data_IF_995955948891
#
_entry.id   IF_995955948891
#
_cell.length_a   1.000
_cell.length_b   1.000
_cell.length_c   1.000
_cell.angle_alpha   90.00
_cell.angle_beta   90.00
_cell.angle_gamma   90.00
#
_symmetry.space_group_name_H-M   'P 1'
#
loop_
_entity.id
_entity.type
_entity.pdbx_description
1 polymer ?
#
# COMPACT_ATOMS: atom_id res chain seq x y z
N UNK A 1 -1.42 -8.12 -39.50
CA UNK A 1 -2.77 -8.75 -38.91
C UNK A 1 -2.19 -8.59 -37.32
N UNK A 2 -3.48 -8.68 -36.71
CA UNK A 2 -3.15 -8.28 -35.20
C UNK A 2 -3.26 -9.32 -34.61
N UNK A 3 -2.14 -9.46 -33.72
CA UNK A 3 -1.34 -10.14 -32.57
C UNK A 3 -1.52 -9.64 -31.30
N UNK A 4 -2.25 -10.51 -29.96
CA UNK A 4 -2.22 -10.29 -29.37
C UNK A 4 -1.09 -10.93 -28.04
N UNK A 5 -0.26 -10.23 -27.53
CA UNK A 5 0.33 -10.78 -26.26
C UNK A 5 -0.08 -10.74 -24.89
N UNK A 6 -0.17 -11.87 -24.49
CA UNK A 6 -1.25 -12.10 -23.46
C UNK A 6 0.21 -12.60 -22.18
N UNK A 7 -0.40 -11.96 -20.89
CA UNK A 7 0.46 -12.65 -19.68
C UNK A 7 -1.06 -12.87 -18.37
N UNK A 8 -0.96 -14.33 -18.54
CA UNK A 8 -2.12 -14.41 -17.94
C UNK A 8 -1.59 -14.60 -16.38
N UNK A 9 -2.64 -14.99 -15.50
CA UNK A 9 -2.19 -15.15 -14.22
C UNK A 9 -3.16 -15.41 -13.21
N UNK A 10 -3.08 -15.53 -11.84
CA UNK A 10 -3.72 -15.26 -11.04
C UNK A 10 -3.85 -13.93 -10.49
N UNK A 11 -2.52 -13.76 -10.16
CA UNK A 11 -2.43 -12.60 -9.27
C UNK A 11 -2.86 -11.69 -8.14
N UNK A 12 -3.02 -13.18 -7.52
CA UNK A 12 -3.47 -12.78 -6.11
C UNK A 12 -2.63 -12.89 -5.23
N UNK A 13 -2.28 -11.81 -4.50
CA UNK A 13 -2.11 -10.42 -5.31
C UNK A 13 -0.94 -10.29 -6.54
N UNK A 14 -1.01 -9.50 -6.68
CA UNK A 14 -0.06 -9.05 -8.18
C UNK A 14 0.83 -8.41 -7.22
N UNK A 15 2.52 -8.58 -7.47
CA UNK A 15 3.54 -8.67 -6.93
C UNK A 15 4.78 -7.74 -7.77
N UNK A 16 5.34 -7.13 -7.09
CA UNK A 16 6.49 -6.56 -7.49
C UNK A 16 7.63 -7.13 -8.79
N UNK A 17 7.92 -8.81 -8.50
CA UNK A 17 7.97 -9.32 -9.81
C UNK A 17 7.08 -10.00 -10.53
N UNK A 18 5.80 -9.57 -10.73
CA UNK A 18 5.07 -9.49 -11.67
C UNK A 18 4.85 -8.57 -12.43
N UNK A 19 5.04 -7.45 -11.83
CA UNK A 19 4.75 -5.82 -12.34
C UNK A 19 6.40 -5.70 -13.23
N UNK A 20 7.62 -6.02 -12.62
CA UNK A 20 8.38 -6.42 -13.66
C UNK A 20 8.34 -6.69 -14.97
N UNK A 21 8.22 -8.50 -15.05
CA UNK A 21 7.89 -9.07 -16.17
C UNK A 21 6.92 -7.96 -17.12
N UNK A 22 5.84 -7.35 -16.52
CA UNK A 22 5.08 -6.51 -17.18
C UNK A 22 5.77 -5.02 -18.17
N UNK A 23 6.69 -4.76 -17.39
CA UNK A 23 7.12 -4.02 -17.37
C UNK A 23 8.16 -3.94 -18.91
N UNK A 24 9.04 -5.45 -19.07
CA UNK A 24 10.14 -6.11 -19.31
C UNK A 24 9.18 -6.31 -20.79
N UNK A 25 8.53 -6.50 -20.70
CA UNK A 25 7.04 -6.92 -21.95
C UNK A 25 6.65 -5.60 -22.74
N UNK A 26 6.39 -5.05 -22.17
CA UNK A 26 5.86 -3.74 -22.35
C UNK A 26 6.75 -3.09 -23.35
N UNK A 27 8.68 -2.62 -23.00
CA UNK A 27 9.32 -2.56 -23.67
C UNK A 27 9.54 -3.03 -25.03
N UNK A 28 9.13 -4.01 -25.47
CA UNK A 28 9.53 -5.30 -26.18
C UNK A 28 8.52 -5.38 -27.12
N UNK A 29 7.42 -5.40 -26.88
CA UNK A 29 6.06 -5.41 -27.30
C UNK A 29 5.48 -4.39 -28.00
N UNK A 30 4.03 -4.18 -28.60
CA UNK A 30 3.92 -3.41 -28.87
C UNK A 30 2.48 -3.12 -28.32
N UNK A 31 1.74 -4.26 -27.58
CA UNK A 31 0.82 -4.00 -26.72
C UNK A 31 1.05 -5.23 -25.59
N UNK A 32 0.24 -5.32 -24.54
CA UNK A 32 0.32 -6.49 -23.56
C UNK A 32 -0.94 -6.36 -22.61
N UNK A 33 -1.66 -7.82 -22.75
CA UNK A 33 -2.75 -7.43 -21.89
C UNK A 33 -2.51 -8.73 -20.93
N UNK A 34 -2.77 -7.72 -19.71
CA UNK A 34 -2.63 -8.50 -18.14
C UNK A 34 -3.69 -9.15 -17.98
N UNK A 35 -4.10 -10.68 -18.29
CA UNK A 35 -5.20 -10.90 -17.82
C UNK A 35 -5.37 -11.76 -16.66
N UNK A 36 -6.11 -11.36 -15.75
CA UNK A 36 -6.37 -11.50 -14.32
C UNK A 36 -7.31 -12.77 -14.47
N UNK A 37 -7.07 -13.74 -13.78
CA UNK A 37 -8.05 -15.34 -13.59
C UNK A 37 -8.06 -15.62 -12.27
N UNK A 38 -8.61 -16.68 -11.84
CA UNK A 38 -8.83 -17.28 -10.36
C UNK A 38 -8.71 -18.86 -11.20
N UNK A 39 -8.45 -19.33 -9.95
CA UNK A 39 -8.73 -20.82 -9.69
C UNK A 39 -9.65 -21.30 -9.24
N UNK A 40 -10.57 -21.75 -9.59
CA UNK A 40 -11.87 -22.74 -8.63
C UNK A 40 -11.27 -23.01 -7.91
N UNK A 41 -10.29 -24.27 -8.12
CA UNK A 41 -9.89 -24.97 -6.79
C UNK A 41 -8.83 -24.96 -6.18
N UNK A 42 -8.76 -23.61 -6.14
CA UNK A 42 -7.72 -22.98 -4.87
C UNK A 42 -8.43 -21.95 -4.16
N UNK A 43 -8.34 -21.53 -3.19
CA UNK A 43 -8.84 -20.39 -2.32
C UNK A 43 -7.97 -19.10 -2.59
N UNK A 44 -8.26 -18.43 -3.81
CA UNK A 44 -7.25 -17.12 -3.87
C UNK A 44 -7.74 -16.20 -2.46
N UNK A 45 -7.25 -15.55 -2.61
CA UNK A 45 -7.54 -14.41 -1.51
C UNK A 45 -8.20 -12.93 -1.82
N UNK A 46 -7.99 -12.54 -2.89
CA UNK A 46 -8.85 -11.71 -4.00
C UNK A 46 -9.41 -12.55 -5.34
N UNK A 47 -10.65 -11.76 -5.31
CA UNK A 47 -11.12 -12.30 -6.91
C UNK A 47 -10.70 -11.91 -8.29
N UNK A 48 -11.08 -12.27 -9.39
CA UNK A 48 -10.44 -12.04 -10.33
C UNK A 48 -10.20 -9.90 -10.51
N UNK A 49 -11.45 -9.47 -9.91
CA UNK A 49 -11.92 -8.21 -10.12
C UNK A 49 -10.86 -7.43 -9.28
N UNK A 50 -11.19 -8.15 -7.92
CA UNK A 50 -9.80 -6.69 -7.06
C UNK A 50 -8.14 -7.41 -7.63
N UNK A 51 -8.10 -8.91 -7.97
CA UNK A 51 -6.75 -8.77 -8.61
C UNK A 51 -6.30 -8.08 -9.79
N UNK A 52 -7.21 -7.81 -10.49
CA UNK A 52 -6.94 -6.52 -11.77
C UNK A 52 -7.53 -5.02 -11.19
N UNK A 53 -7.99 -4.60 -10.45
CA UNK A 53 -8.05 -3.44 -9.15
C UNK A 53 -6.53 -3.51 -8.46
N UNK A 54 -6.29 -4.43 -8.26
CA UNK A 54 -4.91 -4.08 -7.36
C UNK A 54 -3.25 -3.87 -8.50
N UNK A 55 -3.62 -4.31 -8.93
CA UNK A 55 -2.73 -3.48 -10.73
C UNK A 55 -2.70 -2.24 -10.71
N UNK A 56 -3.66 -1.21 -10.52
CA UNK A 56 -3.92 0.01 -10.69
C UNK A 56 -2.75 0.73 -9.76
N UNK A 57 -2.25 -0.22 -8.53
CA UNK A 57 -1.36 0.77 -7.59
C UNK A 57 0.20 0.19 -8.21
N UNK A 58 0.16 -0.14 -9.23
CA UNK A 58 1.69 -0.28 -10.09
C UNK A 58 1.36 1.03 -11.18
N UNK A 59 2.72 1.35 -11.70
CA UNK A 59 2.83 2.71 -12.34
C UNK A 59 3.09 1.76 -13.73
N UNK A 60 1.65 1.55 -14.30
CA UNK A 60 1.77 0.31 -15.86
C UNK A 60 2.39 1.32 -16.75
N UNK A 61 2.92 0.30 -17.88
CA UNK A 61 3.11 1.31 -18.77
C UNK A 61 1.62 1.77 -19.96
N UNK A 62 1.81 2.62 -20.42
CA UNK A 62 0.84 3.01 -21.26
C UNK A 62 0.38 2.17 -22.34
N UNK A 63 0.92 1.10 -22.81
CA UNK A 63 0.75 0.28 -23.87
C UNK A 63 0.47 -1.20 -22.96
N UNK A 64 0.27 -1.45 -21.64
CA UNK A 64 -0.36 -2.19 -21.04
C UNK A 64 -2.29 -2.16 -20.73
N UNK A 65 -2.82 -3.27 -21.06
CA UNK A 65 -4.77 -3.02 -20.96
C UNK A 65 -4.77 -4.46 -19.28
N UNK A 66 -4.87 -3.82 -18.50
CA UNK A 66 -5.57 -5.10 -17.70
C UNK A 66 -7.15 -5.58 -18.04
N UNK A 67 -7.17 -6.82 -17.76
CA UNK A 67 -8.52 -7.51 -18.44
C UNK A 67 -8.31 -8.58 -17.10
N UNK A 68 -9.87 -9.64 -17.66
CA UNK A 68 -10.37 -10.70 -16.88
C UNK A 68 -10.02 -11.50 -17.94
N UNK A 69 -9.95 -13.03 -17.46
CA UNK A 69 -10.23 -13.86 -18.52
C UNK A 69 -11.59 -13.75 -19.29
N UNK A 70 -12.51 -13.81 -18.49
CA UNK A 70 -14.18 -13.37 -18.93
C UNK A 70 -14.29 -12.33 -20.13
N UNK A 71 -13.41 -11.22 -19.99
CA UNK A 71 -13.82 -9.96 -20.26
C UNK A 71 -12.58 -10.26 -21.46
N UNK A 72 -11.67 -10.43 -21.99
CA UNK A 72 -10.90 -11.32 -23.08
C UNK A 72 -11.23 -12.23 -23.96
N UNK A 73 -12.17 -12.97 -23.02
CA UNK A 73 -13.15 -14.33 -23.80
C UNK A 73 -14.90 -13.24 -24.86
N UNK A 74 -14.84 -12.36 -24.48
CA UNK A 74 -16.26 -11.91 -25.07
C UNK A 74 -15.29 -11.24 -26.32
N UNK A 75 -13.79 -11.12 -26.10
CA UNK A 75 -13.52 -10.32 -27.38
C UNK A 75 -13.57 -11.10 -28.63
N UNK A 76 -14.15 -12.25 -28.46
CA UNK A 76 -14.22 -13.57 -30.02
C UNK A 76 -12.81 -13.41 -30.19
N UNK A 77 -11.47 -13.52 -30.11
CA UNK A 77 -10.07 -13.73 -30.66
C UNK A 77 -9.73 -14.69 -31.01
N UNK A 78 -9.54 -14.90 -31.99
CA UNK A 78 -8.83 -15.89 -32.97
C UNK A 78 -7.82 -16.66 -31.73
N UNK A 79 -7.21 -17.60 -31.31
CA UNK A 79 -6.38 -18.40 -30.08
C UNK A 79 -5.32 -17.89 -31.01
N UNK A 80 -5.24 -18.65 -32.10
CA UNK A 80 -4.15 -18.87 -33.12
C UNK A 80 -3.49 -17.30 -33.13
N UNK A 81 -4.12 -16.05 -32.81
CA UNK A 81 -3.42 -14.65 -32.83
C UNK A 81 -3.17 -14.30 -31.19
N UNK A 82 -2.63 -14.95 -30.51
CA UNK A 82 -2.64 -15.64 -29.14
C UNK A 82 -0.98 -15.53 -29.24
N UNK A 83 -0.35 -14.93 -28.18
CA UNK A 83 1.18 -15.20 -27.94
C UNK A 83 1.43 -15.21 -26.04
N UNK A 84 1.68 -15.99 -25.86
CA UNK A 84 1.52 -16.16 -24.00
C UNK A 84 2.92 -15.36 -23.54
N UNK A 85 2.74 -14.25 -23.14
CA UNK A 85 3.95 -13.88 -22.44
C UNK A 85 4.06 -14.76 -20.90
N UNK A 86 4.93 -14.88 -20.65
CA UNK A 86 5.55 -15.62 -19.71
C UNK A 86 7.26 -15.28 -19.08
N UNK A 87 7.09 -15.45 -17.63
CA UNK A 87 8.02 -15.60 -16.76
C UNK A 87 9.52 -16.64 -16.62
N UNK A 88 10.50 -16.52 -16.93
CA UNK A 88 11.25 -17.87 -16.18
C UNK A 88 12.26 -17.31 -15.16
N UNK A 89 12.28 -17.73 -14.02
CA UNK A 89 13.09 -17.21 -12.63
C UNK A 89 14.75 -17.55 -13.01
N UNK A 90 14.75 -19.07 -13.21
CA UNK A 90 15.88 -19.93 -13.60
C UNK A 90 15.61 -20.41 -14.99
N UNK A 91 16.67 -21.30 -15.17
CA UNK A 91 16.51 -22.48 -16.74
C UNK A 91 15.71 -23.61 -16.29
N UNK A 92 15.97 -23.82 -15.08
CA UNK A 92 15.24 -25.33 -14.57
C UNK A 92 13.42 -25.21 -14.70
N UNK A 93 13.05 -23.41 -14.66
CA UNK A 93 11.69 -23.23 -14.43
C UNK A 93 11.25 -23.96 -16.11
N UNK A 94 11.90 -23.93 -17.30
CA UNK A 94 12.09 -24.20 -18.14
C UNK A 94 11.52 -25.29 -19.00
N UNK A 95 11.49 -26.40 -17.75
CA UNK A 95 10.96 -27.76 -17.93
C UNK A 95 9.61 -27.87 -17.67
N UNK A 96 9.19 -26.95 -16.53
CA UNK A 96 7.31 -27.24 -15.88
C UNK A 96 7.06 -26.76 -17.01
N UNK A 97 7.55 -25.38 -18.07
CA UNK A 97 7.04 -24.24 -19.01
C UNK A 97 6.77 -25.20 -19.84
N UNK A 98 7.63 -25.93 -20.79
CA UNK A 98 7.11 -26.69 -21.51
C UNK A 98 5.67 -27.50 -21.21
N UNK A 99 5.45 -28.12 -20.45
CA UNK A 99 4.17 -29.00 -19.98
C UNK A 99 2.82 -28.15 -20.08
N UNK A 100 3.45 -26.36 -19.75
CA UNK A 100 2.23 -25.65 -19.67
C UNK A 100 2.14 -25.10 -20.96
N UNK A 101 3.64 -25.13 -22.02
CA UNK A 101 2.80 -25.14 -23.31
C UNK A 101 2.08 -26.24 -24.13
N UNK A 102 2.69 -27.33 -23.62
CA UNK A 102 2.03 -28.37 -24.51
C UNK A 102 0.43 -28.92 -24.14
N UNK A 103 0.33 -28.44 -22.89
CA UNK A 103 -1.50 -28.28 -22.32
C UNK A 103 -2.15 -26.67 -22.79
N UNK A 104 -1.45 -25.86 -23.09
CA UNK A 104 -2.36 -24.90 -23.57
C UNK A 104 -2.47 -24.89 -25.03
N UNK A 105 -1.26 -25.62 -25.98
CA UNK A 105 -1.60 -26.34 -27.23
C UNK A 105 -2.87 -26.49 -27.29
N UNK A 106 -2.54 -28.27 -26.99
CA UNK A 106 -3.56 -29.68 -26.57
C UNK A 106 -5.67 -28.34 -26.25
N UNK A 107 -5.35 -28.22 -25.20
CA UNK A 107 -6.90 -27.09 -24.80
C UNK A 107 -7.54 -25.96 -25.81
N UNK A 108 -6.84 -24.62 -25.78
CA UNK A 108 -6.29 -23.43 -26.25
C UNK A 108 -6.28 -23.12 -27.86
N UNK A 109 -5.03 -24.70 -28.14
CA UNK A 109 -4.54 -24.19 -30.09
C UNK A 109 -3.86 -22.82 -29.44
N UNK A 110 -3.44 -22.46 -28.49
CA UNK A 110 -2.25 -21.52 -28.49
C UNK A 110 -0.86 -22.27 -27.99
N UNK A 111 0.06 -22.06 -29.47
CA UNK A 111 1.40 -22.32 -29.95
C UNK A 111 2.39 -21.97 -29.86
N UNK A 112 2.53 -20.21 -29.16
CA UNK A 112 3.19 -19.10 -29.70
C UNK A 112 3.38 -18.94 -27.89
N UNK A 113 4.79 -18.64 -27.77
CA UNK A 113 5.37 -18.30 -26.23
C UNK A 113 6.23 -16.88 -26.18
N UNK A 114 6.22 -16.45 -25.53
CA UNK A 114 7.46 -14.98 -25.23
C UNK A 114 8.36 -15.61 -23.63
N UNK A 115 9.28 -15.87 -23.73
CA UNK A 115 9.62 -15.53 -22.08
C UNK A 115 10.19 -14.62 -21.58
N UNK A 116 10.41 -14.05 -20.56
CA UNK A 116 11.17 -12.85 -19.99
C UNK A 116 12.06 -13.68 -18.85
N UNK A 117 13.30 -13.46 -19.10
CA UNK A 117 13.85 -13.79 -17.91
C UNK A 117 13.47 -12.70 -16.56
N UNK A 118 13.45 -13.29 -15.48
CA UNK A 118 13.20 -12.52 -14.20
C UNK A 118 14.64 -11.46 -13.76
N UNK A 119 14.36 -10.06 -13.75
CA UNK A 119 15.44 -9.24 -13.69
C UNK A 119 16.37 -9.92 -12.37
N UNK A 120 17.50 -9.38 -11.64
CA UNK A 120 18.31 -10.20 -10.40
C UNK A 120 17.43 -9.03 -9.40
N UNK A 121 16.94 -9.97 -8.42
CA UNK A 121 16.27 -9.42 -7.12
C UNK A 121 14.92 -9.73 -7.37
N UNK A 122 14.41 -9.92 -8.34
CA UNK A 122 13.06 -10.48 -8.21
C UNK A 122 12.56 -11.97 -8.25
N UNK A 123 13.73 -12.47 -8.73
CA UNK A 123 13.24 -14.60 -8.96
C UNK A 123 13.00 -15.10 -7.78
N UNK A 124 12.96 -14.62 -6.69
CA UNK A 124 12.32 -15.17 -5.20
C UNK A 124 10.83 -14.63 -4.54
N UNK A 125 10.37 -13.92 -6.01
CA UNK A 125 9.26 -12.73 -5.58
C UNK A 125 7.89 -13.87 -6.13
N UNK A 126 7.10 -14.63 -5.01
CA UNK A 126 5.86 -15.43 -5.56
C UNK A 126 4.74 -14.31 -4.24
N UNK A 127 3.42 -14.83 -4.55
CA UNK A 127 2.14 -14.24 -4.87
C UNK A 127 1.82 -15.52 -3.26
N UNK A 128 2.98 -16.68 -3.21
CA UNK A 128 2.21 -17.36 -1.93
C UNK A 128 3.49 -17.10 -0.99
N UNK A 129 4.77 -16.53 -1.39
CA UNK A 129 5.65 -16.25 -0.13
C UNK A 129 4.72 -15.05 0.62
N UNK A 130 4.00 -14.07 -0.31
CA UNK A 130 3.46 -12.76 0.03
C UNK A 130 2.40 -13.37 0.96
N UNK A 131 1.41 -14.03 0.79
CA UNK A 131 0.57 -14.43 1.48
C UNK A 131 0.76 -15.00 2.87
N UNK A 132 2.01 -15.95 2.77
CA UNK A 132 2.83 -16.49 4.28
C UNK A 132 3.16 -15.19 4.90
N UNK A 133 3.54 -14.46 4.38
CA UNK A 133 4.13 -13.24 5.42
C UNK A 133 3.14 -12.26 5.70
N UNK A 134 1.77 -12.41 5.05
CA UNK A 134 0.55 -11.46 5.26
C UNK A 134 -0.24 -12.43 6.33
N UNK A 135 -0.01 -13.87 6.36
CA UNK A 135 -0.82 -14.67 8.05
C UNK A 135 -0.05 -14.08 8.55
N UNK A 136 1.53 -13.83 9.21
CA UNK A 136 1.96 -13.27 10.05
C UNK A 136 1.98 -12.15 10.32
N UNK A 137 1.61 -11.34 9.54
CA UNK A 137 1.95 -9.62 9.78
C UNK A 137 3.01 -9.16 9.58
N UNK A 138 3.94 -9.53 8.80
CA UNK A 138 5.14 -9.36 8.78
C UNK A 138 5.26 -8.18 7.70
N UNK A 139 4.80 -6.93 8.52
CA UNK A 139 4.60 -5.59 7.33
C UNK A 139 5.69 -5.58 7.35
N UNK A 140 7.14 -5.36 7.62
CA UNK A 140 8.64 -4.87 7.28
C UNK A 140 8.87 -5.26 5.77
N UNK A 141 8.82 -7.07 5.80
CA UNK A 141 9.55 -7.56 4.69
C UNK A 141 8.26 -7.11 3.28
N UNK A 142 7.15 -7.12 3.44
CA UNK A 142 5.71 -7.11 2.60
C UNK A 142 6.31 -6.08 1.34
N UNK A 143 7.03 -4.73 1.82
CA UNK A 143 6.98 -3.67 0.78
C UNK A 143 8.33 -4.33 -0.08
N UNK A 144 9.00 -5.08 0.15
CA UNK A 144 9.97 -5.77 -1.02
C UNK A 144 9.51 -6.82 -1.79
N UNK A 145 8.12 -6.92 -1.81
CA UNK A 145 7.06 -8.06 -2.33
C UNK A 145 6.25 -7.12 -3.67
N UNK A 146 5.85 -6.08 -2.78
CA UNK A 146 4.75 -5.58 -3.27
C UNK A 146 4.22 -4.13 -3.62
N UNK A 147 3.35 -3.38 -3.71
CA UNK A 147 3.24 -2.02 -3.46
C UNK A 147 2.36 -1.89 -2.57
N UNK A 148 2.30 -0.69 -2.10
CA UNK A 148 1.82 0.12 -0.95
C UNK A 148 0.29 -0.18 -0.77
N UNK A 149 -0.37 -0.24 -1.91
CA UNK A 149 -1.93 -0.38 -2.12
C UNK A 149 -2.07 -1.77 -2.35
N UNK A 150 -1.80 -2.85 -2.43
CA UNK A 150 -1.45 -3.99 -2.42
C UNK A 150 -1.35 -4.39 -0.96
N UNK A 151 -0.70 -3.88 -0.27
CA UNK A 151 -0.19 -3.81 1.53
C UNK A 151 -1.63 -3.30 2.43
N UNK A 152 -2.08 -2.45 1.71
CA UNK A 152 -3.39 -2.11 2.58
C UNK A 152 -4.79 -2.94 2.22
N UNK A 153 -5.04 -3.35 0.64
CA UNK A 153 -5.85 -4.66 0.22
C UNK A 153 -5.54 -5.95 1.13
N UNK A 154 -4.12 -6.34 1.37
CA UNK A 154 -4.13 -7.52 2.32
C UNK A 154 -4.29 -7.34 3.35
N UNK A 155 -4.30 -6.05 4.21
CA UNK A 155 -4.91 -6.18 5.67
C UNK A 155 -5.34 -6.21 6.11
N UNK A 156 -6.55 -5.36 4.65
CA UNK A 156 -7.95 -5.59 5.15
C UNK A 156 -8.81 -6.73 4.83
N UNK A 157 -8.00 -7.98 3.87
CA UNK A 157 -8.32 -8.80 3.90
C UNK A 157 -8.26 -9.78 5.05
N UNK A 158 -6.58 -9.67 5.36
CA UNK A 158 -6.37 -10.59 6.58
C UNK A 158 -6.86 -10.46 7.85
N UNK A 159 -7.62 -8.99 8.43
CA UNK A 159 -8.51 -8.51 9.38
C UNK A 159 -9.78 -8.74 9.06
N UNK A 160 -10.12 -9.09 7.90
CA UNK A 160 -11.53 -8.66 7.75
C UNK A 160 -12.09 -7.03 8.09
N UNK A 161 -10.98 -6.16 7.39
CA UNK A 161 -11.61 -4.78 7.59
C UNK A 161 -12.39 -4.24 6.03
N UNK A 162 -13.37 -3.22 6.73
CA UNK A 162 -13.99 -2.91 5.51
C UNK A 162 -12.71 -1.59 4.70
N UNK A 163 -11.96 -1.09 5.83
CA UNK A 163 -11.00 0.23 4.98
C UNK A 163 -9.37 -0.24 5.84
N UNK A 164 -8.69 -0.12 5.59
CA UNK A 164 -7.69 0.90 6.30
C UNK A 164 -6.93 2.02 5.20
N UNK A 165 -6.79 3.14 6.21
CA UNK A 165 -6.51 4.22 6.07
C UNK A 165 -5.50 4.77 6.75
N UNK A 166 -4.02 5.53 6.00
CA UNK A 166 -3.29 6.32 6.55
C UNK A 166 -3.36 6.90 7.09
N UNK A 167 -3.65 8.13 7.71
CA UNK A 167 -4.08 9.47 8.21
C UNK A 167 -2.47 10.21 8.45
N UNK A 168 -2.44 11.39 8.13
CA UNK A 168 -1.55 12.52 7.86
C UNK A 168 -1.92 13.81 7.84
N UNK A 169 -1.20 14.59 7.95
CA UNK A 169 -0.95 15.99 8.39
C UNK A 169 -0.27 16.64 9.27
N UNK A 170 0.22 18.01 9.31
CA UNK A 170 1.08 18.50 10.39
C UNK A 170 0.25 18.40 11.36
N UNK A 171 1.07 18.99 12.68
CA UNK A 171 0.49 19.36 13.88
C UNK A 171 -0.08 20.17 13.76
N UNK A 172 -1.28 20.38 14.60
CA UNK A 172 -2.22 21.08 14.24
C UNK A 172 -3.44 21.01 13.41
N UNK A 173 -2.84 20.45 12.62
CA UNK A 173 -4.16 20.03 11.64
C UNK A 173 -5.77 19.56 11.61
N UNK A 174 -5.90 19.37 13.27
CA UNK A 174 -7.31 18.50 13.73
C UNK A 174 -7.35 16.96 12.87
N UNK A 175 -6.32 16.75 13.11
CA UNK A 175 -6.41 14.97 12.99
C UNK A 175 -7.14 14.21 14.04
N UNK A 176 -6.74 14.56 14.99
CA UNK A 176 -7.35 13.72 16.18
C UNK A 176 -8.37 14.01 16.56
N UNK A 177 -9.18 15.21 16.40
CA UNK A 177 -10.33 15.93 16.20
C UNK A 177 -11.42 15.41 15.39
N UNK A 178 -10.95 15.14 14.03
CA UNK A 178 -12.10 14.75 13.11
C UNK A 178 -11.64 13.50 13.28
N UNK A 179 -10.99 12.81 13.54
CA UNK A 179 -11.12 11.35 13.90
C UNK A 179 -12.06 11.03 14.70
N UNK A 180 -11.90 11.71 16.23
CA UNK A 180 -13.30 11.72 17.25
C UNK A 180 -14.26 11.98 17.07
N UNK A 181 -14.66 12.75 16.21
CA UNK A 181 -15.63 13.22 15.55
C UNK A 181 -16.52 12.01 14.05
N UNK A 182 -15.68 11.83 13.64
CA UNK A 182 -16.04 10.51 12.96
C UNK A 182 -16.23 9.24 13.75
N UNK A 183 -15.56 8.82 15.05
CA UNK A 183 -15.90 7.86 15.53
C UNK A 183 -17.49 8.07 16.59
N UNK A 184 -18.00 9.56 16.61
CA UNK A 184 -19.16 9.53 17.40
C UNK A 184 -20.27 8.77 17.18
N UNK A 185 -20.44 7.79 17.67
CA UNK A 185 -21.72 6.99 17.38
C UNK A 185 -21.28 5.53 16.70
N UNK A 186 -20.13 5.99 16.17
CA UNK A 186 -19.80 4.91 15.52
C UNK A 186 -19.32 3.76 15.59
N UNK A 187 -19.31 2.08 16.36
CA UNK A 187 -18.57 1.51 16.89
C UNK A 187 -17.30 0.58 15.62
N UNK A 188 -17.57 0.66 14.52
CA UNK A 188 -17.21 0.23 12.99
C UNK A 188 -16.09 1.37 12.68
N UNK A 189 -15.67 2.07 13.47
CA UNK A 189 -14.50 3.39 13.34
C UNK A 189 -13.64 2.95 14.29
N UNK A 190 -12.23 2.42 13.97
CA UNK A 190 -10.90 2.38 14.97
C UNK A 190 -9.99 3.50 14.39
N UNK A 191 -9.53 3.78 15.44
CA UNK A 191 -8.44 4.82 15.52
C UNK A 191 -6.74 4.21 16.13
N UNK A 192 -6.23 4.09 15.42
CA UNK A 192 -5.09 3.46 15.92
C UNK A 192 -3.77 5.34 15.56
N UNK A 193 -3.97 5.62 17.17
CA UNK A 193 -2.99 6.60 17.49
C UNK A 193 -1.10 6.31 17.65
N UNK A 194 -1.05 6.11 16.82
CA UNK A 194 0.84 6.22 16.76
C UNK A 194 1.45 6.89 17.71
N UNK A 195 1.05 7.61 18.31
CA UNK A 195 1.48 8.82 18.94
C UNK A 195 1.66 7.87 20.36
N UNK A 196 0.88 7.51 20.54
CA UNK A 196 0.87 6.72 21.99
C UNK A 196 2.23 5.21 22.27
N UNK A 197 2.27 4.73 20.91
CA UNK A 197 4.36 3.84 20.70
C UNK A 197 4.58 4.24 21.45
N UNK A 198 5.10 5.70 21.65
CA UNK A 198 6.34 6.25 22.05
C UNK A 198 6.78 6.41 23.65
N UNK A 199 5.49 6.34 24.13
CA UNK A 199 5.23 6.03 25.74
C UNK A 199 5.58 4.47 26.37
N UNK A 200 5.53 3.28 25.40
CA UNK A 200 5.72 2.08 25.07
C UNK A 200 7.15 2.13 25.05
N UNK A 201 7.91 2.59 24.08
CA UNK A 201 9.02 2.80 23.87
C UNK A 201 10.26 3.21 24.62
N UNK A 202 9.40 4.22 25.43
CA UNK A 202 10.41 4.76 26.39
C UNK A 202 11.63 3.73 27.25
N UNK A 203 11.66 3.35 28.13
CA UNK A 203 12.21 2.38 28.56
C UNK A 203 12.97 2.04 27.82
N UNK A 204 12.95 1.32 26.39
CA UNK A 204 13.85 0.80 25.31
C UNK A 204 14.95 1.88 25.25
N UNK A 205 14.31 2.60 25.04
CA UNK A 205 14.90 4.59 24.73
C UNK A 205 15.76 5.06 25.99
N UNK A 206 15.41 4.74 27.22
CA UNK A 206 16.41 4.92 28.50
C UNK A 206 17.56 3.82 28.20
N UNK A 207 16.71 2.58 27.69
CA UNK A 207 18.10 1.14 28.43
C UNK A 207 19.47 1.59 27.20
N UNK A 208 18.75 1.99 26.23
CA UNK A 208 20.30 2.22 24.72
C UNK A 208 20.79 3.84 24.70
N UNK A 209 19.97 4.61 25.26
CA UNK A 209 20.42 6.31 25.11
C UNK A 209 20.48 6.93 26.84
N UNK A 210 19.98 5.93 28.19
CA UNK A 210 20.37 6.80 28.88
C UNK A 210 19.44 7.57 29.36
N UNK A 211 19.91 8.99 30.34
CA UNK A 211 19.62 10.19 30.21
C UNK A 211 19.64 10.94 29.54
N UNK A 212 20.08 10.39 28.28
CA UNK A 212 20.32 12.04 27.10
C UNK A 212 19.07 12.42 26.74
N UNK A 213 19.10 13.59 26.36
CA UNK A 213 18.02 14.36 25.78
C UNK A 213 17.38 13.78 24.15
N UNK A 214 15.94 12.61 24.35
CA UNK A 214 15.74 11.86 23.12
C UNK A 214 15.75 13.47 22.11
N UNK A 215 15.02 15.19 22.42
CA UNK A 215 14.89 15.55 20.98
C UNK A 215 16.59 15.92 20.13
N UNK A 216 17.45 15.40 21.21
CA UNK A 216 19.14 15.93 20.58
C UNK A 216 19.37 14.51 19.76
N UNK A 217 19.30 13.20 21.02
CA UNK A 217 19.13 11.93 20.11
C UNK A 217 18.24 12.09 18.72
N UNK A 218 17.18 12.45 18.44
CA UNK A 218 16.28 11.86 17.35
C UNK A 218 16.94 13.38 16.34
N UNK A 219 17.88 14.12 16.41
CA UNK A 219 17.79 15.57 15.64
C UNK A 219 19.77 15.04 15.27
N UNK A 220 20.52 14.60 15.99
CA UNK A 220 21.77 14.17 15.79
C UNK A 220 22.40 12.60 15.20
N UNK A 221 21.41 11.76 16.08
CA UNK A 221 21.27 10.61 15.76
C UNK A 221 20.41 9.72 15.21
N UNK A 222 20.02 10.31 14.51
CA UNK A 222 18.57 9.80 13.75
C UNK A 222 18.63 8.66 13.34
N UNK A 223 19.29 8.04 12.63
CA UNK A 223 19.70 6.69 12.14
C UNK A 223 19.76 5.63 13.15
N UNK A 224 21.03 5.95 14.05
CA UNK A 224 20.86 5.13 15.75
C UNK A 224 19.53 4.79 16.06
N UNK A 225 18.53 6.09 16.52
CA UNK A 225 17.46 5.85 17.11
C UNK A 225 16.72 4.88 16.12
N UNK A 226 16.12 5.09 14.43
CA UNK A 226 15.51 4.44 13.86
C UNK A 226 16.02 2.98 13.85
N UNK A 227 17.32 2.18 13.91
CA UNK A 227 17.29 0.54 13.95
C UNK A 227 17.10 0.64 15.80
N UNK A 228 17.04 1.31 16.26
CA UNK A 228 16.64 0.78 17.42
C UNK A 228 14.97 0.67 18.20
N UNK A 229 14.25 1.65 17.50
CA UNK A 229 12.92 1.76 17.44
C UNK A 229 12.15 1.08 16.96
N UNK A 230 12.54 1.10 15.28
CA UNK A 230 11.86 0.21 14.38
C UNK A 230 11.47 -0.71 14.17
N UNK A 231 11.89 -2.21 14.92
CA UNK A 231 11.64 -3.13 14.80
C UNK A 231 10.18 -3.02 15.92
N UNK A 232 10.67 -2.66 17.18
CA UNK A 232 9.57 -2.21 17.99
C UNK A 232 8.45 -1.81 18.03
N UNK A 233 8.82 -0.53 17.05
CA UNK A 233 7.16 0.19 16.73
C UNK A 233 6.74 -0.85 15.59
N UNK A 234 6.66 -1.24 14.54
CA UNK A 234 6.07 -2.26 13.61
C UNK A 234 5.71 -2.92 14.42
N UNK A 235 6.14 -3.50 15.84
CA UNK A 235 5.27 -4.81 16.31
C UNK A 235 4.52 -4.40 16.96
N UNK A 236 4.50 -3.06 17.36
CA UNK A 236 3.28 -2.33 18.27
C UNK A 236 2.24 -1.95 17.26
N UNK A 237 2.58 -1.42 16.34
CA UNK A 237 1.25 -1.45 14.83
C UNK A 237 0.76 -2.93 14.48
N UNK A 238 1.24 -3.95 14.36
CA UNK A 238 1.14 -4.88 14.65
C UNK A 238 -0.14 -5.66 15.67
N UNK A 239 0.23 -5.28 16.57
CA UNK A 239 -0.22 -5.71 18.01
C UNK A 239 -1.41 -4.66 17.82
N UNK A 240 -1.60 -3.37 17.54
CA UNK A 240 -2.57 -3.14 17.34
C UNK A 240 -3.40 -3.12 16.50
N UNK A 241 -3.21 -3.25 15.13
CA UNK A 241 -4.25 -4.50 13.89
C UNK A 241 -4.49 -5.65 14.23
N UNK A 242 -3.58 -6.60 15.23
CA UNK A 242 -4.35 -7.71 15.77
C UNK A 242 -5.60 -7.75 16.74
N UNK A 243 -5.72 -6.50 17.16
CA UNK A 243 -6.98 -5.94 18.60
C UNK A 243 -8.03 -5.04 17.47
N UNK A 244 -8.32 -4.98 16.44
CA UNK A 244 -9.36 -4.19 15.70
C UNK A 244 -10.60 -5.03 15.44
N UNK A 245 -11.33 -4.81 15.71
CA UNK A 245 -12.69 -5.73 15.41
C UNK A 245 -12.93 -5.97 14.00
N UNK A 246 -13.31 -7.05 13.79
CA UNK A 246 -13.88 -7.33 12.39
C UNK A 246 -14.92 -6.48 11.77
N UNK A 247 -15.09 -6.41 10.47
CA UNK A 247 -15.72 -5.56 9.52
C UNK A 247 -15.34 -3.77 9.98
N UNK A 248 -14.35 -3.09 10.35
CA UNK A 248 -14.20 -2.26 10.96
C UNK A 248 -13.39 -1.37 9.78
N UNK A 249 -13.53 -0.07 10.14
CA UNK A 249 -13.01 0.99 9.47
C UNK A 249 -11.93 1.49 9.87
N UNK A 250 -10.54 1.40 9.58
CA UNK A 250 -9.48 1.57 10.35
C UNK A 250 -8.95 2.59 10.17
N UNK A 251 -8.39 3.58 10.87
CA UNK A 251 -7.48 5.08 10.70
C UNK A 251 -6.26 4.91 11.29
N UNK A 252 -5.14 4.70 10.84
CA UNK A 252 -4.06 4.82 11.56
C UNK A 252 -2.97 6.33 11.43
N UNK A 253 -3.52 7.16 12.56
CA UNK A 253 -2.46 8.43 12.82
C UNK A 253 -1.63 8.25 12.96
N UNK A 254 -0.23 9.00 12.09
CA UNK A 254 1.10 9.20 12.02
C UNK A 254 1.39 10.33 12.35
N UNK A 255 2.25 10.77 13.30
CA UNK A 255 2.83 12.27 13.57
C UNK A 255 3.60 12.60 12.03
N UNK A 256 4.14 11.79 11.38
CA UNK A 256 5.41 12.10 10.94
C UNK A 256 4.76 12.63 9.41
N UNK A 257 3.92 12.38 8.62
CA UNK A 257 3.04 12.23 7.67
C UNK A 257 3.78 11.82 6.43
N UNK A 258 3.88 12.15 5.41
CA UNK A 258 4.63 11.12 3.93
C UNK A 258 6.06 11.52 4.09
N UNK A 259 6.57 11.91 5.10
CA UNK A 259 8.13 12.19 5.07
C UNK A 259 8.85 11.05 4.52
N UNK A 260 9.72 11.52 2.74
CA UNK A 260 10.38 10.60 2.13
C UNK A 260 11.20 9.76 3.17
N UNK A 261 12.24 9.78 4.22
CA UNK A 261 13.13 9.35 4.79
C UNK A 261 12.19 8.29 6.12
N UNK A 262 10.65 8.53 5.90
CA UNK A 262 10.13 7.80 7.27
C UNK A 262 8.61 7.60 6.45
N UNK A 263 9.07 6.28 5.22
CA UNK A 263 8.29 6.29 4.31
C UNK A 263 6.95 4.36 4.90
N UNK A 264 6.20 5.70 5.92
CA UNK A 264 5.20 5.15 6.80
C UNK A 264 3.96 3.90 5.84
N UNK A 265 3.86 4.61 4.60
CA UNK A 265 2.93 4.01 3.95
C UNK A 265 3.39 2.45 3.22
N UNK A 266 4.64 2.30 3.58
CA UNK A 266 5.10 0.70 3.07
C UNK A 266 4.75 -0.19 4.22
N UNK A 267 4.03 0.41 5.52
CA UNK A 267 3.55 -0.57 6.41
C UNK A 267 2.13 -0.79 6.87
N UNK A 268 0.90 0.44 6.06
CA UNK A 268 -0.34 0.84 6.34
C UNK A 268 -1.05 0.09 5.02
N UNK A 269 0.29 0.74 4.24
CA UNK A 269 -0.45 0.45 2.52
C UNK A 269 -0.67 2.23 1.72
N UNK A 270 -1.83 1.99 0.98
CA UNK A 270 -1.68 2.96 -0.49
C UNK A 270 -2.73 4.13 -0.04
N UNK A 271 -3.91 3.81 0.94
CA UNK A 271 -4.96 4.56 1.18
C UNK A 271 -4.47 6.28 1.92
N UNK A 272 -4.01 7.00 1.76
CA UNK A 272 -3.50 7.84 2.54
C UNK A 272 -5.04 9.16 2.40
N UNK A 273 -5.60 9.96 4.19
CA UNK A 273 -6.02 10.82 4.28
C UNK A 273 -5.06 11.91 4.83
N UNK A 274 -4.80 12.60 3.47
CA UNK A 274 -4.30 13.98 4.38
C UNK A 274 -5.67 14.95 4.78
N UNK A 275 -5.22 14.88 6.25
CA UNK A 275 -5.90 16.63 7.06
C UNK A 275 -5.28 17.31 7.45
N UNK A 276 -5.73 18.48 6.82
CA UNK A 276 -5.15 19.80 6.33
C UNK A 276 -5.83 21.29 6.88
N UNK A 277 -5.43 22.36 6.92
CA UNK A 277 -6.24 23.60 7.93
C UNK A 277 -5.83 24.23 6.76
N UNK A 278 -7.06 25.13 5.93
CA UNK A 278 -6.40 26.42 5.17
C UNK A 278 -6.28 27.19 6.00
N UNK A 279 -6.07 27.59 6.54
CA UNK A 279 -5.56 29.28 7.13
C UNK A 279 -3.91 28.84 8.00
N UNK A 280 -3.39 29.50 7.03
CA UNK A 280 -1.80 29.66 7.74
C UNK A 280 -1.92 29.80 9.14
N UNK A 281 -2.56 31.00 9.30
CA UNK A 281 -2.82 32.01 10.85
C UNK A 281 -3.16 30.73 12.06
N UNK A 282 -3.93 30.20 11.53
CA UNK A 282 -4.96 29.62 12.51
C UNK A 282 -3.72 28.01 12.91
N UNK A 283 -3.30 27.28 11.77
CA UNK A 283 -1.99 26.38 11.82
C UNK A 283 -1.03 26.99 13.05
N UNK A 284 -0.57 28.19 12.49
CA UNK A 284 0.54 28.86 13.55
C UNK A 284 0.07 29.02 14.82
N UNK A 285 -1.16 29.46 15.28
CA UNK A 285 -1.55 29.55 16.50
C UNK A 285 -1.87 28.39 17.03
N UNK A 286 -2.25 27.40 16.32
CA UNK A 286 -2.55 26.04 17.30
C UNK A 286 -0.80 25.31 17.57
N UNK A 287 -0.09 25.61 16.40
CA UNK A 287 1.48 25.17 17.01
C UNK A 287 2.25 25.78 17.93
N UNK A 288 2.16 26.99 18.15
CA UNK A 288 2.32 28.09 18.94
C UNK A 288 1.59 27.50 20.37
N UNK A 289 0.48 27.48 20.29
CA UNK A 289 -0.49 26.85 21.71
C UNK A 289 0.13 26.01 22.34
N UNK A 290 1.06 24.56 21.53
CA UNK A 290 1.51 23.96 22.01
C UNK A 290 3.06 23.59 23.25
N UNK A 291 3.61 24.56 23.07
CA UNK A 291 4.91 24.84 23.82
C UNK A 291 5.57 23.97 22.85
N UNK A 292 5.46 23.73 21.41
CA UNK A 292 6.61 23.10 21.04
C UNK A 292 7.91 23.34 20.06
N UNK A 293 8.29 24.81 20.44
CA UNK A 293 9.62 25.33 19.81
C UNK A 293 10.35 24.36 19.66
N UNK A 294 11.33 23.74 20.33
CA UNK A 294 12.01 22.71 20.19
C UNK A 294 11.46 21.69 18.99
N UNK A 295 10.65 21.54 18.94
CA UNK A 295 10.19 20.58 17.69
C UNK A 295 9.92 20.98 16.25
N UNK A 296 10.14 22.50 16.13
CA UNK A 296 9.79 23.18 14.92
C UNK A 296 11.06 22.36 14.07
N UNK A 297 12.11 22.16 14.06
CA UNK A 297 13.17 21.19 13.20
C UNK A 297 12.27 19.96 12.01
N UNK A 298 11.62 19.12 13.07
CA UNK A 298 11.36 17.99 13.13
C UNK A 298 9.47 18.37 12.28
N UNK A 299 8.68 19.26 12.48
CA UNK A 299 7.42 19.74 12.33
C UNK A 299 7.73 20.32 10.59
N UNK A 300 9.07 20.97 10.42
CA UNK A 300 8.97 22.01 9.57
C UNK A 300 9.32 20.57 8.12
N UNK A 301 10.09 19.67 8.33
CA UNK A 301 10.05 18.50 7.62
C UNK A 301 9.07 17.07 7.03
N UNK A 302 7.74 17.80 8.13
CA UNK A 302 6.44 17.32 7.65
C UNK A 302 5.83 18.15 6.51
N UNK A 303 5.62 16.87 5.37
CA UNK A 303 5.22 17.38 4.12
C UNK A 303 3.63 18.42 4.18
N UNK A 304 3.67 19.39 3.61
CA UNK A 304 2.75 20.30 3.23
C UNK A 304 1.28 19.61 2.37
N UNK A 305 0.31 19.89 2.20
CA UNK A 305 -0.94 19.85 1.11
C UNK A 305 0.04 19.09 -0.24
N UNK A 306 0.68 20.17 -1.18
CA UNK A 306 1.86 19.85 -2.20
C UNK A 306 2.65 19.05 -2.40
N UNK A 307 2.82 18.78 -1.22
CA UNK A 307 4.38 17.68 -0.83
C UNK A 307 3.77 16.45 -0.90
N UNK A 308 2.68 16.49 0.55
CA UNK A 308 2.16 15.45 0.05
C UNK A 308 1.59 14.76 -1.07
N UNK A 309 1.00 15.47 -2.13
CA UNK A 309 0.49 15.10 -3.15
C UNK A 309 1.41 14.54 -4.01
N UNK A 310 2.89 15.03 -4.22
CA UNK A 310 3.82 14.66 -5.03
C UNK A 310 4.86 13.62 -4.71
N UNK A 311 4.70 13.04 -3.43
CA UNK A 311 4.93 11.91 -2.83
C UNK A 311 4.02 10.99 -3.08
N UNK A 312 2.57 10.70 -2.85
CA UNK A 312 1.63 10.05 -3.13
C UNK A 312 1.40 9.72 -4.70
N UNK A 313 1.53 10.78 -5.59
CA UNK A 313 1.88 11.02 -7.23
C UNK A 313 2.70 9.44 -7.49
N UNK A 314 4.08 10.14 -6.91
CA UNK A 314 5.31 9.40 -7.59
C UNK A 314 5.44 7.80 -7.03
N UNK A 315 4.80 7.19 -5.51
CA UNK A 315 4.47 6.03 -4.97
C UNK A 315 3.02 5.58 -4.94
N UNK A 316 2.69 5.90 -5.92
CA UNK A 316 0.92 5.73 -6.25
C UNK A 316 0.17 5.54 -5.77
N UNK A 317 0.31 5.97 -4.51
CA UNK A 317 -0.43 6.24 -3.25
C UNK A 317 -2.17 7.02 -3.75
N UNK A 318 -3.16 6.55 -2.93
CA UNK A 318 -4.59 6.90 -3.29
C UNK A 318 -4.10 8.02 -2.29
N UNK A 319 -4.90 9.40 -2.21
CA UNK A 319 -4.62 10.44 -1.39
C UNK A 319 -5.50 11.46 -1.62
N UNK A 320 -6.32 11.52 -0.65
CA UNK A 320 -7.50 12.60 -0.36
C UNK A 320 -7.46 13.55 0.54
N UNK A 321 -7.64 14.73 0.22
CA UNK A 321 -7.66 16.39 1.35
C UNK A 321 -8.51 15.85 1.88
N UNK A 322 -8.52 16.14 3.30
CA UNK A 322 -10.09 16.51 4.34
C UNK A 322 -9.37 18.11 5.13
N UNK A 323 -10.65 18.66 4.41
CA UNK A 323 -10.28 20.36 5.30
C UNK A 323 -10.36 20.63 6.28
N UNK A 324 -10.24 21.18 7.40
CA UNK A 324 -10.58 21.28 8.41
C UNK A 324 -10.45 22.75 9.02
N UNK A 325 -11.59 23.46 8.68
CA UNK A 325 -12.08 24.65 8.99
C UNK A 325 -11.31 25.57 10.06
N UNK A 326 -10.71 24.85 11.31
CA UNK A 326 -10.53 25.66 12.60
C UNK A 326 -12.18 25.72 13.36
N UNK A 327 -12.74 25.49 12.81
CA UNK A 327 -14.11 25.64 13.30
C UNK A 327 -15.19 23.92 13.55
N UNK A 328 -15.32 24.01 14.44
CA UNK A 328 -15.95 22.91 14.95
C UNK A 328 -16.90 22.27 14.56
N UNK A 329 -18.27 23.10 14.49
CA UNK A 329 -19.22 22.42 13.26
C UNK A 329 -19.14 22.53 11.89
N UNK A 330 -18.48 23.31 11.23
CA UNK A 330 -17.85 22.44 9.90
C UNK A 330 -16.90 21.24 9.72
N UNK A 331 -16.29 21.51 10.69
CA UNK A 331 -15.19 20.08 11.12
C UNK A 331 -16.13 18.78 11.30
N UNK A 332 -17.51 18.87 12.13
CA UNK A 332 -18.90 17.26 12.01
C UNK A 332 -18.96 17.54 11.39
N UNK A 333 -19.13 18.32 10.28
CA UNK A 333 -20.11 18.41 9.18
C UNK A 333 -19.30 17.36 8.00
N UNK A 334 -18.01 18.02 8.05
CA UNK A 334 -17.06 17.24 7.35
C UNK A 334 -16.81 15.07 7.45
N UNK A 335 -17.41 15.46 9.11
CA UNK A 335 -16.78 14.44 9.45
C UNK A 335 -18.13 13.76 9.06
N UNK A 336 -19.05 13.90 9.41
CA UNK A 336 -20.45 13.09 9.00
C UNK A 336 -20.75 12.79 7.35
N UNK A 337 -20.27 13.62 6.72
CA UNK A 337 -20.27 13.07 5.28
C UNK A 337 -19.52 12.58 4.94
N UNK A 338 -18.14 12.31 5.02
CA UNK A 338 -16.95 11.59 5.14
C UNK A 338 -17.37 9.99 5.54
N UNK A 339 -18.28 9.73 7.07
CA UNK A 339 -18.89 8.69 7.54
C UNK A 339 -19.87 8.21 6.43
N UNK A 340 -20.80 9.24 5.58
CA UNK A 340 -21.54 8.70 4.66
C UNK A 340 -21.02 8.11 3.23
N UNK A 341 -19.53 8.57 3.13
CA UNK A 341 -19.00 7.77 2.02
C UNK A 341 -18.25 6.55 2.44
N UNK A 342 -18.49 6.00 3.44
CA UNK A 342 -17.67 4.85 3.72
C UNK A 342 -18.62 4.25 3.90
N UNK A 343 -19.83 4.14 3.64
CA UNK A 343 -21.37 3.09 3.62
C UNK A 343 -21.53 2.78 2.04
#
# INVERSE_FOLDING_TARGET
>A
MKVYYVYPGRFSPPTKGHFELVKSAAKSLPHVYVVCSTNPLKQDIFSTEESKELWRSYDLPKNVTLTTFEEMGKLGINRKKIVMVRGLRSYEDFQEEKIVMKLNKEQYGVDKFIYFFSTCGFEGISATKVRTMMQNLELEGLKEFVSPGVISALIEKRLNLKNIFLVVGRPGSGKSTFLNMLKEGRDDIVHINTDGFNKELKPLLKAHFGEEDLIKVALEREEELKQVIGIPWINLLKQSLLNVPANSHVFVEIAYGLQPDKPMYNFVGGKVLYLGCDSVNENAKRVNGRNTEHMLPFIRRIPGWSESKKIAKAENLMIRKIVTSGDLEKTREVAKRFADELE
#
